data_IF_334590667855
#
_entry.id   IF_334590667855
#
_cell.length_a   1.000
_cell.length_b   1.000
_cell.length_c   1.000
_cell.angle_alpha   90.00
_cell.angle_beta   90.00
_cell.angle_gamma   90.00
#
_symmetry.space_group_name_H-M   'P 1'
#
loop_
_entity.id
_entity.type
_entity.pdbx_description
1 polymer ?
#
# COMPACT_ATOMS: atom_id res chain seq x y z
N UNK A 1 -50.10 -12.51 -30.25
CA UNK A 1 -48.75 -12.27 -29.58
C UNK A 1 -47.75 -12.95 -30.57
N UNK A 2 -46.67 -12.29 -31.11
CA UNK A 2 -45.81 -13.35 -31.76
C UNK A 2 -44.75 -14.20 -30.65
N UNK A 3 -44.36 -15.05 -31.00
CA UNK A 3 -43.59 -16.09 -30.56
C UNK A 3 -42.62 -15.32 -30.37
N UNK A 4 -41.31 -14.64 -31.12
CA UNK A 4 -40.27 -14.15 -31.16
C UNK A 4 -40.18 -13.13 -30.26
N UNK A 5 -41.50 -12.51 -29.75
CA UNK A 5 -41.07 -11.53 -28.75
C UNK A 5 -41.12 -12.27 -27.11
N UNK A 6 -41.32 -13.35 -27.06
CA UNK A 6 -41.37 -14.64 -25.94
C UNK A 6 -40.09 -15.07 -25.61
N UNK A 7 -39.56 -15.52 -26.89
CA UNK A 7 -38.14 -15.72 -26.83
C UNK A 7 -37.01 -14.57 -26.77
N UNK A 8 -37.28 -13.33 -27.07
CA UNK A 8 -36.40 -12.47 -26.89
C UNK A 8 -36.67 -11.79 -25.15
N UNK A 9 -37.67 -11.73 -24.69
CA UNK A 9 -37.87 -11.64 -23.29
C UNK A 9 -37.25 -12.75 -22.80
N UNK A 10 -37.27 -13.91 -23.27
CA UNK A 10 -36.94 -14.99 -21.94
C UNK A 10 -35.49 -15.15 -22.38
N UNK A 11 -34.59 -14.53 -23.23
CA UNK A 11 -33.42 -14.42 -23.36
C UNK A 11 -32.76 -13.47 -22.88
N UNK A 12 -33.21 -12.69 -22.94
CA UNK A 12 -32.88 -11.19 -22.11
C UNK A 12 -32.84 -11.35 -20.31
N UNK A 13 -34.06 -12.28 -19.98
CA UNK A 13 -34.03 -12.30 -18.71
C UNK A 13 -32.85 -12.92 -18.39
N UNK A 14 -32.81 -14.22 -19.06
CA UNK A 14 -31.62 -15.09 -18.48
C UNK A 14 -30.74 -14.55 -18.93
N UNK A 15 -30.35 -13.82 -19.64
CA UNK A 15 -28.85 -13.10 -20.02
C UNK A 15 -28.78 -12.31 -18.59
N UNK A 16 -30.04 -11.28 -17.85
CA UNK A 16 -29.91 -10.96 -16.79
C UNK A 16 -29.34 -11.39 -15.61
N UNK A 17 -30.08 -12.36 -15.79
CA UNK A 17 -30.11 -13.17 -14.26
C UNK A 17 -28.45 -14.01 -14.62
N UNK A 18 -28.26 -14.51 -15.30
CA UNK A 18 -26.47 -15.11 -15.32
C UNK A 18 -25.35 -13.71 -15.01
N UNK A 19 -26.03 -12.64 -15.40
CA UNK A 19 -25.35 -11.41 -15.06
C UNK A 19 -25.21 -11.51 -13.89
N UNK A 20 -26.18 -10.84 -13.28
CA UNK A 20 -26.12 -11.28 -11.73
C UNK A 20 -25.59 -12.03 -11.04
N UNK A 21 -25.72 -13.72 -11.57
CA UNK A 21 -25.28 -14.52 -10.63
C UNK A 21 -23.59 -14.06 -10.64
N UNK A 22 -23.07 -13.44 -12.11
CA UNK A 22 -22.09 -13.30 -11.78
C UNK A 22 -21.00 -12.50 -11.11
N UNK A 23 -21.57 -11.58 -10.48
CA UNK A 23 -21.15 -10.41 -9.79
C UNK A 23 -21.54 -11.02 -8.61
N UNK A 24 -20.28 -11.24 -7.84
CA UNK A 24 -20.02 -11.62 -6.51
C UNK A 24 -20.44 -10.48 -5.18
N UNK A 25 -20.26 -8.78 -5.87
CA UNK A 25 -20.45 -7.80 -4.76
C UNK A 25 -20.57 -6.67 -5.86
N UNK A 26 -21.40 -5.58 -5.65
CA UNK A 26 -21.57 -4.56 -6.34
C UNK A 26 -21.20 -3.15 -5.45
N UNK A 27 -21.05 -2.44 -5.85
CA UNK A 27 -21.01 -0.98 -5.00
C UNK A 27 -19.96 -0.97 -4.22
N UNK A 28 -18.53 -2.00 -4.17
CA UNK A 28 -17.91 -2.25 -3.46
C UNK A 28 -16.76 -1.09 -2.94
N UNK A 29 -16.65 -0.57 -1.86
CA UNK A 29 -15.68 0.46 -0.94
C UNK A 29 -15.29 -0.35 0.25
N UNK A 30 -14.04 -0.17 0.18
CA UNK A 30 -12.83 -0.50 0.83
C UNK A 30 -12.52 0.88 1.08
N UNK A 31 -12.62 0.68 3.23
CA UNK A 31 -11.82 2.09 3.90
C UNK A 31 -10.78 1.26 4.69
N UNK A 32 -9.63 1.94 4.58
CA UNK A 32 -8.55 1.33 5.04
C UNK A 32 -7.58 2.18 6.08
N UNK A 33 -7.66 2.62 6.95
CA UNK A 33 -7.21 3.58 7.80
C UNK A 33 -6.01 2.72 8.03
N UNK A 34 -4.91 3.90 7.80
CA UNK A 34 -3.48 3.84 8.97
C UNK A 34 -3.53 3.22 10.14
N UNK A 35 -2.52 2.10 10.30
CA UNK A 35 -2.06 1.98 11.91
C UNK A 35 -1.74 3.19 12.44
N UNK A 36 -1.58 2.69 13.90
CA UNK A 36 -1.71 4.13 14.97
C UNK A 36 -0.35 5.21 14.61
N UNK A 37 0.81 3.87 14.20
CA UNK A 37 2.23 4.93 14.33
C UNK A 37 2.80 4.53 13.09
N UNK A 38 1.96 4.27 12.00
CA UNK A 38 2.68 4.53 10.30
C UNK A 38 1.78 5.24 9.97
N UNK A 39 2.27 5.65 8.73
CA UNK A 39 1.65 6.68 7.77
C UNK A 39 1.85 6.40 6.43
N UNK A 40 0.97 6.69 5.30
CA UNK A 40 1.11 6.34 3.92
C UNK A 40 2.61 6.77 3.48
N UNK A 41 2.98 6.47 2.92
CA UNK A 41 4.33 6.81 2.51
C UNK A 41 4.31 7.68 1.03
N UNK A 42 4.46 9.05 0.91
CA UNK A 42 4.48 9.61 -0.44
C UNK A 42 5.30 10.83 -0.07
N UNK A 43 5.97 11.39 -1.91
CA UNK A 43 6.50 12.75 -1.85
C UNK A 43 6.05 13.52 -2.63
N UNK A 44 5.20 15.16 -1.84
CA UNK A 44 4.53 16.02 -2.42
C UNK A 44 3.16 16.43 -1.96
N UNK A 45 2.52 16.85 -2.16
CA UNK A 45 1.16 17.48 -1.24
C UNK A 45 0.27 16.39 -1.43
N UNK A 46 0.08 15.50 -2.14
CA UNK A 46 -0.70 14.68 -1.77
C UNK A 46 -0.05 13.50 -2.42
N UNK A 47 -0.54 12.11 -2.27
CA UNK A 47 -0.57 11.22 -2.71
C UNK A 47 -0.79 10.82 -4.13
N UNK A 48 0.24 10.06 -4.97
CA UNK A 48 -0.51 9.65 -6.68
C UNK A 48 -0.38 8.70 -6.72
N UNK A 49 -1.62 8.45 -7.01
CA UNK A 49 -2.89 7.15 -7.36
C UNK A 49 -2.83 6.24 -8.86
N UNK A 50 -2.75 5.64 -9.11
CA UNK A 50 -2.28 5.30 -10.45
C UNK A 50 -3.33 3.52 -10.77
N UNK A 51 -4.01 3.13 -11.81
CA UNK A 51 -4.54 1.82 -12.32
C UNK A 51 -3.42 1.64 -13.27
N UNK A 52 -1.97 1.88 -13.38
CA UNK A 52 -1.17 1.55 -14.13
C UNK A 52 -0.01 0.64 -13.12
N UNK A 53 0.36 -0.63 -12.93
CA UNK A 53 1.07 -0.97 -12.23
C UNK A 53 2.37 -0.91 -12.65
N UNK A 54 3.23 -0.57 -13.99
CA UNK A 54 4.35 -0.06 -14.54
C UNK A 54 4.72 0.88 -13.90
N UNK A 55 3.54 2.19 -13.75
CA UNK A 55 3.76 3.22 -13.28
C UNK A 55 4.47 3.02 -11.88
N UNK A 56 3.26 2.34 -11.15
CA UNK A 56 3.79 2.12 -9.62
C UNK A 56 5.09 1.52 -9.25
N UNK A 57 5.17 0.51 -10.37
CA UNK A 57 6.74 -0.47 -10.05
C UNK A 57 7.74 0.16 -10.11
N UNK A 58 7.55 1.06 -11.12
CA UNK A 58 8.83 2.60 -11.74
C UNK A 58 8.94 3.14 -10.28
N UNK A 59 7.96 3.46 -9.42
CA UNK A 59 8.63 4.38 -7.99
C UNK A 59 7.22 5.62 -8.32
N UNK A 60 6.86 6.43 -9.45
CA UNK A 60 6.27 6.79 -10.32
C UNK A 60 4.65 6.87 -9.81
N UNK A 61 4.08 6.35 -8.38
CA UNK A 61 3.23 6.61 -7.72
C UNK A 61 2.95 6.20 -6.71
N UNK A 62 2.40 6.21 -5.88
CA UNK A 62 3.00 6.04 -4.17
C UNK A 62 1.43 4.93 -4.02
N UNK A 63 0.33 5.11 -4.85
CA UNK A 63 -0.84 4.35 -4.40
C UNK A 63 -1.04 3.27 -5.86
N UNK A 64 -1.19 2.04 -5.60
CA UNK A 64 -1.81 1.23 -6.89
C UNK A 64 -2.92 0.25 -6.22
N UNK A 65 -3.57 0.19 -7.83
CA UNK A 65 -5.49 0.21 -7.81
C UNK A 65 -5.34 -0.53 -8.66
N UNK A 66 -5.88 -2.13 -8.75
CA UNK A 66 -5.98 -2.84 -10.25
C UNK A 66 -7.30 -2.44 -10.64
N UNK A 67 -8.29 -1.80 -10.03
CA UNK A 67 -9.48 -1.03 -10.41
C UNK A 67 -10.31 -0.35 -10.00
N UNK A 68 -10.93 0.55 -10.41
CA UNK A 68 -11.91 1.50 -9.48
C UNK A 68 -11.21 2.79 -9.48
N UNK A 69 -11.42 3.54 -8.12
CA UNK A 69 -11.18 4.45 -8.09
C UNK A 69 -10.30 4.84 -6.44
N UNK A 70 -9.53 5.52 -5.90
CA UNK A 70 -9.47 5.59 -4.57
C UNK A 70 -8.95 6.88 -4.17
N UNK A 71 -9.33 7.17 -3.25
CA UNK A 71 -8.70 8.97 -2.50
C UNK A 71 -8.09 8.28 -0.85
N UNK A 72 -7.03 9.37 -0.94
CA UNK A 72 -6.44 9.23 0.71
C UNK A 72 -6.63 10.42 1.52
N UNK A 73 -7.57 10.27 2.28
CA UNK A 73 -7.88 11.60 3.50
C UNK A 73 -6.69 11.72 4.53
N UNK A 74 -6.21 12.48 4.39
CA UNK A 74 -4.79 12.95 5.19
C UNK A 74 -5.38 13.68 6.88
N UNK A 75 -6.44 14.25 6.90
CA UNK A 75 -7.05 13.80 8.42
C UNK A 75 -7.60 13.17 8.97
N UNK A 76 -8.08 11.81 8.42
CA UNK A 76 -8.01 10.56 9.07
C UNK A 76 -6.92 9.27 8.69
N UNK A 77 -6.43 9.59 7.91
CA UNK A 77 -4.62 8.96 7.30
C UNK A 77 -5.67 7.82 6.80
N UNK A 78 -6.57 7.70 6.14
CA UNK A 78 -7.68 6.64 5.32
C UNK A 78 -7.08 6.59 3.75
N UNK A 79 -7.43 5.41 3.32
CA UNK A 79 -7.94 5.29 1.86
C UNK A 79 -9.02 4.78 1.59
N UNK A 80 -9.80 5.45 0.80
CA UNK A 80 -10.73 5.01 0.62
C UNK A 80 -11.13 4.41 -0.60
N UNK A 81 -11.52 2.94 -1.04
CA UNK A 81 -11.01 2.70 -2.53
C UNK A 81 -12.70 2.17 -2.73
N UNK A 82 -12.99 3.00 -4.07
CA UNK A 82 -14.15 2.11 -4.07
C UNK A 82 -13.73 1.29 -5.74
N UNK A 83 -14.11 0.02 -5.29
CA UNK A 83 -13.74 -0.91 -5.91
C UNK A 83 -14.45 -1.30 -6.89
N UNK A 84 -16.18 -0.91 -6.98
CA UNK A 84 -16.57 -0.77 -8.07
C UNK A 84 -17.65 -2.34 -8.12
N UNK A 85 -17.53 -2.83 -9.01
CA UNK A 85 -18.08 -4.28 -9.38
C UNK A 85 -16.79 -6.00 -9.36
N UNK A 86 -17.07 -6.80 -8.27
CA UNK A 86 -16.35 -7.97 -8.16
C UNK A 86 -17.09 -9.15 -8.74
N UNK A 87 -16.57 -9.76 -9.16
CA UNK A 87 -17.37 -10.85 -10.29
C UNK A 87 -16.49 -11.96 -9.42
N UNK A 88 -17.28 -13.32 -9.48
CA UNK A 88 -16.19 -14.22 -9.57
C UNK A 88 -15.15 -14.61 -9.57
N UNK A 89 -14.31 -15.24 -8.97
CA UNK A 89 -12.72 -14.89 -9.43
C UNK A 89 -12.12 -14.07 -10.13
N UNK A 90 -12.48 -12.66 -9.73
CA UNK A 90 -11.68 -11.98 -9.68
C UNK A 90 -11.15 -11.63 -8.33
N UNK A 91 -9.67 -10.85 -8.33
CA UNK A 91 -9.20 -10.32 -7.35
C UNK A 91 -8.55 -8.75 -7.46
N UNK A 92 -9.22 -7.95 -6.93
CA UNK A 92 -8.82 -6.87 -6.59
C UNK A 92 -7.21 -6.55 -5.97
N UNK A 93 -6.46 -5.91 -6.23
CA UNK A 93 -5.66 -5.53 -5.28
C UNK A 93 -5.10 -3.85 -5.59
N UNK A 94 -5.29 -3.40 -4.01
CA UNK A 94 -4.81 -2.41 -3.59
C UNK A 94 -3.15 -2.55 -3.28
N UNK A 95 -1.59 -1.68 -3.21
CA UNK A 95 -0.39 -1.51 -3.13
C UNK A 95 -0.40 -0.35 -2.66
N UNK A 96 0.33 -0.07 -1.87
CA UNK A 96 0.93 1.10 -1.43
C UNK A 96 1.95 1.12 -0.13
N UNK A 97 3.12 2.16 0.02
CA UNK A 97 4.17 1.86 0.87
C UNK A 97 3.89 2.40 2.68
N UNK A 98 3.99 2.28 3.42
CA UNK A 98 3.57 2.90 4.85
C UNK A 98 5.51 3.35 5.08
N UNK A 99 5.32 4.31 5.82
CA UNK A 99 6.42 4.54 6.91
C UNK A 99 5.95 4.66 8.36
N UNK A 100 6.81 5.08 9.24
CA UNK A 100 6.90 5.15 11.02
C UNK A 100 6.34 6.94 10.85
N UNK A 101 5.42 7.21 11.80
CA UNK A 101 4.82 8.37 11.63
C UNK A 101 6.28 9.20 12.72
N UNK A 102 6.98 10.78 12.15
CA UNK A 102 7.90 11.24 12.29
C UNK A 102 8.43 11.45 13.76
N UNK A 103 6.87 11.56 14.98
CA UNK A 103 6.91 12.22 16.31
C UNK A 103 7.10 10.51 16.69
N UNK A 104 7.14 9.25 16.32
CA UNK A 104 7.05 7.97 16.79
C UNK A 104 8.69 7.53 16.40
N UNK A 105 8.85 7.00 17.86
CA UNK A 105 10.61 6.07 17.50
C UNK A 105 10.45 5.02 18.31
N UNK A 106 9.86 3.84 17.62
CA UNK A 106 9.77 2.11 17.75
C UNK A 106 10.91 1.75 18.29
N UNK A 107 10.62 0.90 19.50
CA UNK A 107 11.90 -0.29 19.99
C UNK A 107 12.38 -0.77 18.70
N UNK A 108 13.75 -1.53 18.63
CA UNK A 108 14.00 -2.69 17.61
C UNK A 108 12.85 -4.26 18.44
N UNK A 109 12.81 -4.32 17.09
CA UNK A 109 12.02 -5.92 17.21
C UNK A 109 10.60 -5.57 17.69
N UNK A 110 9.77 -4.33 17.67
CA UNK A 110 8.85 -3.92 17.84
C UNK A 110 7.73 -4.16 16.73
N UNK A 111 6.55 -4.45 16.91
CA UNK A 111 5.39 -5.53 16.04
C UNK A 111 4.34 -4.01 15.95
N UNK A 112 4.57 -3.54 14.77
CA UNK A 112 3.58 -2.63 14.71
C UNK A 112 2.42 -2.95 13.28
N UNK A 113 1.40 -2.39 13.75
CA UNK A 113 0.05 -2.97 12.79
C UNK A 113 0.15 -1.68 11.95
N UNK A 114 0.19 -2.35 10.34
CA UNK A 114 0.41 -1.20 9.12
C UNK A 114 -1.29 -0.46 8.79
N UNK A 115 -1.92 -1.28 9.60
CA UNK A 115 -3.63 -0.72 9.29
C UNK A 115 -3.95 -0.57 10.14
N UNK A 116 -5.50 -0.06 10.79
CA UNK A 116 -6.51 -0.05 11.38
C UNK A 116 -7.68 -1.27 11.32
N UNK A 117 -8.61 -1.32 11.63
CA UNK A 117 -9.57 -2.42 10.79
C UNK A 117 -9.95 -1.40 9.73
N UNK A 118 -9.67 -2.30 8.90
CA UNK A 118 -9.84 -2.37 7.03
C UNK A 118 -11.03 -3.01 7.15
N UNK A 119 -12.27 -1.91 6.27
CA UNK A 119 -13.53 -2.69 6.25
C UNK A 119 -13.74 -3.10 4.02
N UNK A 120 -14.78 -3.92 3.95
CA UNK A 120 -15.37 -3.88 2.84
C UNK A 120 -16.83 -3.19 3.07
N UNK A 121 -17.11 -2.63 2.54
CA UNK A 121 -19.05 -2.58 2.37
C UNK A 121 -19.50 -3.10 0.87
N UNK A 122 -20.16 -3.22 0.44
CA UNK A 122 -20.59 -4.06 -0.36
C UNK A 122 -22.24 -4.09 -0.82
N UNK A 123 -22.82 -4.85 -1.47
CA UNK A 123 -24.10 -5.14 -2.58
C UNK A 123 -23.65 -6.28 -2.59
N UNK A 124 -24.58 -7.16 -2.39
CA UNK A 124 -24.23 -8.66 -2.69
C UNK A 124 -25.11 -9.17 -3.57
N UNK A 125 -25.32 -10.53 -4.10
CA UNK A 125 -26.32 -10.81 -5.27
C UNK A 125 -27.54 -10.73 -5.16
N UNK A 126 -27.95 -10.79 -3.87
CA UNK A 126 -29.18 -11.12 -3.80
C UNK A 126 -29.38 -9.36 -3.81
N UNK A 127 -28.66 -7.98 -3.46
CA UNK A 127 -29.27 -6.57 -3.67
C UNK A 127 -29.40 -6.32 -2.24
N UNK A 128 -28.75 -6.78 -1.49
CA UNK A 128 -28.79 -6.48 0.06
C UNK A 128 -27.35 -5.89 0.56
N UNK A 129 -27.09 -5.10 1.61
CA UNK A 129 -26.03 -4.47 1.57
C UNK A 129 -25.20 -5.52 3.23
N UNK A 130 -24.02 -5.78 2.80
CA UNK A 130 -23.23 -6.61 3.15
C UNK A 130 -21.53 -5.77 3.51
N UNK A 131 -21.07 -6.33 4.53
CA UNK A 131 -19.60 -5.92 5.01
C UNK A 131 -18.93 -7.38 5.02
N UNK A 132 -17.66 -6.66 5.75
CA UNK A 132 -16.68 -8.01 5.60
C UNK A 132 -15.34 -6.74 6.56
N UNK A 133 -14.39 -7.92 6.92
CA UNK A 133 -13.03 -6.96 7.28
C UNK A 133 -12.28 -7.76 7.13
N UNK A 134 -10.65 -6.95 6.83
CA UNK A 134 -9.73 -7.69 6.40
C UNK A 134 -8.66 -7.92 7.75
N UNK A 135 -8.17 -9.01 7.74
CA UNK A 135 -6.97 -9.08 8.74
C UNK A 135 -5.83 -8.04 9.03
N UNK A 136 -5.16 -7.83 9.81
CA UNK A 136 -4.27 -6.45 10.27
C UNK A 136 -3.05 -7.41 10.16
N UNK A 137 -2.39 -6.61 8.72
CA UNK A 137 -1.19 -6.71 8.31
C UNK A 137 0.11 -6.33 9.77
N UNK A 138 1.00 -6.76 9.97
CA UNK A 138 1.97 -6.43 10.82
C UNK A 138 3.14 -6.20 10.23
N UNK A 139 3.91 -5.72 10.70
CA UNK A 139 5.47 -5.38 10.60
C UNK A 139 6.41 -5.14 11.55
N UNK A 140 7.32 -5.56 11.92
CA UNK A 140 8.27 -5.44 13.13
C UNK A 140 9.48 -4.84 12.38
N UNK A 141 10.20 -3.54 13.20
CA UNK A 141 10.72 -3.15 13.20
C UNK A 141 12.00 -3.22 13.22
N UNK A 142 12.95 -3.94 12.35
CA UNK A 142 14.35 -3.59 12.56
C UNK A 142 14.92 -2.72 12.73
N UNK A 143 16.09 -3.32 13.89
CA UNK A 143 17.10 -2.49 14.26
C UNK A 143 18.36 -1.89 12.87
N UNK A 144 18.34 -0.57 13.16
CA UNK A 144 19.39 -0.60 11.98
C UNK A 144 20.31 -0.19 13.33
N UNK A 145 22.35 -0.82 13.20
CA UNK A 145 22.78 -0.19 13.68
C UNK A 145 23.90 0.97 12.76
N UNK A 146 23.79 2.49 13.18
CA UNK A 146 24.54 3.16 12.78
C UNK A 146 26.06 2.88 13.13
N UNK A 147 27.12 2.50 12.55
CA UNK A 147 28.23 2.42 12.94
C UNK A 147 28.92 3.68 12.40
N UNK A 148 29.41 4.73 13.72
CA UNK A 148 30.19 5.63 13.44
C UNK A 148 31.37 5.42 13.64
N UNK A 149 32.48 5.46 12.32
CA UNK A 149 33.91 5.51 12.39
C UNK A 149 34.35 6.88 12.14
N UNK A 150 35.41 7.33 13.63
CA UNK A 150 36.10 8.50 13.23
C UNK A 150 37.42 8.18 12.87
N UNK A 151 38.12 8.95 11.72
CA UNK A 151 39.12 8.28 11.34
C UNK A 151 40.03 9.68 11.24
N UNK A 152 41.58 9.60 11.85
CA UNK A 152 42.30 10.59 11.81
C UNK A 152 42.54 11.01 10.11
N UNK A 153 42.72 12.29 9.96
CA UNK A 153 42.84 12.78 8.48
C UNK A 153 44.33 13.62 8.90
N UNK A 154 44.96 13.60 7.61
CA UNK A 154 46.01 14.96 7.40
C UNK A 154 45.04 16.44 7.16
N UNK A 155 46.59 17.04 7.10
CA UNK A 155 45.86 18.63 6.79
C UNK A 155 45.38 18.81 5.62
N UNK A 156 45.23 18.07 4.36
CA UNK A 156 44.52 18.12 3.54
C UNK A 156 42.96 17.28 3.59
N UNK A 157 42.69 16.94 4.51
CA UNK A 157 41.87 15.81 4.75
C UNK A 157 41.61 14.56 4.02
N UNK A 158 42.64 14.65 3.77
CA UNK A 158 42.65 12.60 3.70
C UNK A 158 42.87 11.89 4.74
N UNK A 159 41.87 10.67 4.67
CA UNK A 159 42.28 9.53 5.81
C UNK A 159 43.82 8.99 5.72
N UNK A 160 44.51 9.08 7.17
CA UNK A 160 45.91 8.51 7.12
C UNK A 160 45.64 7.02 7.94
N UNK A 161 46.80 5.96 8.27
CA UNK A 161 46.71 5.48 9.23
C UNK A 161 47.75 5.66 10.39
N UNK A 162 48.22 4.14 10.87
CA UNK A 162 48.40 4.66 12.14
C UNK A 162 50.09 5.42 11.99
N UNK A 163 50.81 4.93 10.98
CA UNK A 163 52.05 5.72 10.94
C UNK A 163 51.91 7.31 10.13
N UNK A 164 50.42 7.80 10.27
CA UNK A 164 50.73 9.08 9.39
C UNK A 164 50.47 8.88 7.67
N UNK A 165 50.25 7.71 7.31
CA UNK A 165 50.39 7.85 5.97
C UNK A 165 48.94 7.69 5.33
N UNK A 166 48.66 8.96 4.11
CA UNK A 166 47.57 8.59 3.38
C UNK A 166 47.43 7.05 2.92
N UNK A 167 45.68 6.26 3.25
CA UNK A 167 45.23 5.38 2.69
C UNK A 167 43.73 5.72 1.85
N UNK A 168 43.85 4.44 0.58
CA UNK A 168 42.54 4.31 0.44
C UNK A 168 41.61 3.87 1.22
N UNK A 169 40.33 4.57 1.76
CA UNK A 169 39.05 4.33 2.08
C UNK A 169 39.38 3.99 3.64
N UNK A 170 38.29 3.92 4.04
CA UNK A 170 37.76 3.74 5.57
C UNK A 170 38.85 2.27 6.32
N UNK A 171 38.47 1.60 5.61
CA UNK A 171 39.29 0.33 5.97
C UNK A 171 40.68 0.43 6.17
N UNK A 172 41.12 1.06 6.24
CA UNK A 172 42.93 1.38 6.38
C UNK A 172 43.41 2.51 7.28
N UNK A 173 42.36 3.22 7.49
CA UNK A 173 42.47 4.26 8.12
C UNK A 173 42.35 4.53 9.59
N UNK A 174 43.56 4.97 10.00
CA UNK A 174 43.53 5.15 11.95
C UNK A 174 42.04 5.37 12.79
N UNK A 175 41.30 4.54 13.09
CA UNK A 175 40.42 5.22 14.05
C UNK A 175 40.79 5.95 15.92
N UNK A 176 40.41 7.03 15.56
CA UNK A 176 40.29 8.05 16.50
C UNK A 176 39.44 7.12 17.46
N UNK A 177 40.27 6.96 19.16
CA UNK A 177 39.25 6.62 20.50
C UNK A 177 39.17 7.71 20.98
#
# INVERSE_FOLDING_TARGET
>A
ASTDNVEEKLTTAFTSIAGSIAIAASNGVVNDPMGEHVQLSFSGPAPVITTDKAVYDAGNADIYISQGSAVYDAATRSIRWNVGSVSEGDNPIMKYKVGILEDYSPATGEVLDTNGITTFNYTNYLGEDADGEFPIPKVTVGGGMILVHWYQVNSNGEPINELGQVVDGPAYAKQVK
#
